data_IF_395204388400
#
_entry.id   IF_395204388400
#
_cell.length_a   1.000
_cell.length_b   1.000
_cell.length_c   1.000
_cell.angle_alpha   90.00
_cell.angle_beta   90.00
_cell.angle_gamma   90.00
#
_symmetry.space_group_name_H-M   'P 1'
#
loop_
_entity.id
_entity.type
_entity.pdbx_description
1 polymer ?
#
# COMPACT_ATOMS: atom_id res chain seq x y z
N UNK A 1 -10.70 9.94 -30.01
CA UNK A 1 -9.90 10.10 -29.04
C UNK A 1 -10.46 10.07 -27.76
N UNK A 2 -10.41 8.89 -27.29
CA UNK A 2 -11.32 9.07 -26.14
C UNK A 2 -10.92 7.50 -25.31
N UNK A 3 -9.59 7.79 -24.43
CA UNK A 3 -9.60 6.65 -23.74
C UNK A 3 -9.86 6.97 -22.16
N UNK A 4 -10.67 6.95 -22.10
CA UNK A 4 -11.13 6.77 -20.51
C UNK A 4 -10.60 6.08 -19.79
N UNK A 5 -9.33 6.47 -19.21
CA UNK A 5 -8.60 5.66 -18.22
C UNK A 5 -9.31 5.52 -16.96
N UNK A 6 -10.36 4.54 -17.29
CA UNK A 6 -11.22 4.31 -16.10
C UNK A 6 -9.95 3.44 -15.19
N UNK A 7 -9.16 3.76 -14.31
CA UNK A 7 -8.21 3.12 -13.57
C UNK A 7 -8.98 2.24 -12.93
N UNK A 8 -9.28 1.00 -13.02
CA UNK A 8 -10.24 0.54 -12.19
C UNK A 8 -9.22 -0.45 -11.36
N UNK A 9 -8.90 0.05 -10.06
CA UNK A 9 -8.54 -0.30 -8.49
C UNK A 9 -7.49 -1.24 -8.82
N UNK A 10 -6.03 -0.29 -8.56
CA UNK A 10 -4.79 0.11 -7.80
C UNK A 10 -5.23 -1.38 -6.34
N UNK A 11 -4.55 -2.50 -6.72
CA UNK A 11 -4.74 -3.78 -5.65
C UNK A 11 -4.94 -2.92 -4.41
N UNK A 12 -5.54 -3.00 -3.05
CA UNK A 12 -5.35 -2.62 -1.78
C UNK A 12 -5.68 -4.00 -1.10
N UNK A 13 -3.85 -3.44 -0.52
CA UNK A 13 -3.47 -4.74 0.56
C UNK A 13 -4.02 -4.06 1.65
N UNK A 14 -4.82 -4.62 2.88
CA UNK A 14 -4.89 -4.53 4.28
C UNK A 14 -3.25 -5.02 5.51
N UNK A 15 -3.16 -4.14 5.38
CA UNK A 15 -2.03 -4.22 7.04
C UNK A 15 -2.31 -4.16 8.33
N UNK A 16 -1.70 -4.78 9.00
CA UNK A 16 -2.06 -5.01 10.40
C UNK A 16 -1.12 -3.65 11.16
N UNK A 17 -0.30 -2.95 10.50
CA UNK A 17 0.76 -2.23 11.13
C UNK A 17 0.40 -0.50 10.27
N UNK A 18 0.98 0.30 11.04
CA UNK A 18 1.48 1.34 9.99
C UNK A 18 2.66 1.51 9.48
N UNK A 19 3.49 0.17 9.53
CA UNK A 19 4.73 0.29 8.74
C UNK A 19 4.68 -0.85 7.69
N UNK A 20 4.89 -0.99 6.83
CA UNK A 20 4.49 -1.78 5.91
C UNK A 20 6.00 -2.34 4.97
N UNK A 21 6.33 -3.73 4.51
CA UNK A 21 7.47 -3.62 3.51
C UNK A 21 6.75 -4.32 2.15
N UNK A 22 6.71 -3.51 1.40
CA UNK A 22 6.09 -3.67 -0.28
C UNK A 22 7.46 -4.61 -0.69
N UNK A 23 7.50 -6.25 -1.12
CA UNK A 23 8.20 -6.89 -1.60
C UNK A 23 8.14 -6.92 -3.55
N UNK A 24 7.25 -6.32 -3.74
CA UNK A 24 6.61 -6.56 -5.71
C UNK A 24 5.93 -7.52 -5.73
N UNK A 25 5.68 -8.64 -4.79
CA UNK A 25 4.97 -9.34 -5.00
C UNK A 25 4.63 -10.68 -5.82
N UNK A 26 5.73 -10.72 -6.92
CA UNK A 26 6.33 -11.69 -8.07
C UNK A 26 7.18 -10.74 -8.58
N UNK A 27 8.42 -12.54 -8.99
CA UNK A 27 9.89 -12.21 -9.43
C UNK A 27 9.90 -11.86 -11.01
N UNK A 28 8.97 -11.57 -11.42
CA UNK A 28 8.79 -11.16 -13.12
C UNK A 28 8.55 -9.78 -13.29
N UNK A 29 8.12 -9.43 -12.30
CA UNK A 29 7.82 -7.72 -12.41
C UNK A 29 8.00 -6.96 -10.34
N UNK A 30 8.31 -7.57 -9.77
CA UNK A 30 8.92 -6.91 -8.33
C UNK A 30 9.94 -6.53 -8.01
N UNK A 31 9.85 -5.25 -7.42
CA UNK A 31 10.83 -3.98 -7.44
C UNK A 31 11.34 -4.90 -6.21
N UNK A 32 12.66 -4.48 -5.48
CA UNK A 32 13.24 -4.95 -4.42
C UNK A 32 12.40 -4.37 -2.96
N UNK A 33 12.52 -5.02 -2.26
CA UNK A 33 12.30 -4.21 -0.77
C UNK A 33 12.06 -3.25 -0.22
N UNK A 34 10.95 -2.79 -0.51
CA UNK A 34 11.08 -1.04 0.24
C UNK A 34 9.99 -1.22 1.49
N UNK A 35 10.62 -0.56 2.16
CA UNK A 35 9.74 -0.28 3.59
C UNK A 35 8.53 0.88 3.33
N UNK A 36 7.47 1.24 3.63
CA UNK A 36 6.32 1.88 3.53
C UNK A 36 5.77 2.07 4.61
N UNK A 37 6.07 3.81 4.81
CA UNK A 37 4.60 4.25 6.44
C UNK A 37 3.69 4.82 5.82
N UNK A 38 2.55 4.16 6.74
CA UNK A 38 0.67 4.48 5.93
C UNK A 38 1.14 6.17 6.51
N UNK A 39 0.17 7.06 6.03
CA UNK A 39 -0.68 8.04 6.26
C UNK A 39 -0.98 8.19 7.60
N UNK A 40 -0.29 8.89 9.03
CA UNK A 40 -1.24 9.10 10.35
C UNK A 40 -2.68 9.11 9.81
N UNK A 41 -3.00 10.08 9.15
CA UNK A 41 -4.32 10.62 9.12
C UNK A 41 -5.03 9.67 8.22
N UNK A 42 -4.87 9.44 7.03
CA UNK A 42 -5.72 8.52 5.93
C UNK A 42 -5.89 6.92 6.36
N UNK A 43 -4.90 6.38 7.11
CA UNK A 43 -4.29 4.98 7.50
C UNK A 43 -3.86 4.37 6.05
N UNK A 44 -3.64 5.24 4.93
CA UNK A 44 -3.11 4.64 3.89
C UNK A 44 -1.81 5.09 3.24
N UNK A 45 -1.05 4.23 2.08
CA UNK A 45 -0.11 4.82 1.27
C UNK A 45 -0.20 3.82 -0.23
N UNK A 46 0.32 4.50 -1.27
CA UNK A 46 0.53 3.86 -2.15
C UNK A 46 1.90 3.85 -2.47
N UNK A 47 2.01 2.35 -3.03
CA UNK A 47 3.23 2.01 -3.27
C UNK A 47 3.65 2.60 -4.65
N UNK A 48 4.73 2.86 -5.12
CA UNK A 48 4.71 4.10 -6.28
C UNK A 48 5.29 3.30 -7.39
N UNK A 49 5.97 1.84 -7.07
CA UNK A 49 6.29 0.48 -7.62
C UNK A 49 5.16 -0.13 -8.23
N UNK A 50 4.44 -0.48 -7.32
CA UNK A 50 3.70 -1.86 -7.63
C UNK A 50 2.30 -1.15 -8.36
N UNK A 51 1.92 0.14 -7.96
CA UNK A 51 0.63 0.83 -7.78
C UNK A 51 -0.33 0.09 -6.83
N UNK A 52 0.03 -0.28 -5.82
CA UNK A 52 -0.68 -1.10 -4.84
C UNK A 52 -1.30 0.18 -3.71
N UNK A 53 -2.30 0.05 -3.01
CA UNK A 53 -2.29 0.68 -1.61
C UNK A 53 -2.64 -0.19 -0.48
N UNK A 54 -1.29 0.22 0.19
CA UNK A 54 -1.93 -0.28 1.41
C UNK A 54 -2.34 0.23 2.60
N UNK A 55 -3.72 -0.09 3.00
CA UNK A 55 -4.67 0.27 4.03
C UNK A 55 -4.68 -0.27 5.52
N UNK A 56 -4.50 0.11 6.79
CA UNK A 56 -4.04 -0.21 7.63
C UNK A 56 -5.74 -1.35 8.42
N UNK A 57 -5.88 -2.07 8.91
CA UNK A 57 -7.70 -3.04 9.17
C UNK A 57 -7.66 -2.33 10.12
N UNK A 58 -9.32 -2.06 10.34
CA UNK A 58 -9.69 -1.49 10.90
C UNK A 58 -9.51 -2.39 12.61
N UNK A 59 -8.86 -1.89 13.51
CA UNK A 59 -8.78 -2.79 14.77
C UNK A 59 -7.08 -3.44 14.92
N UNK A 60 -6.22 -2.83 13.42
CA UNK A 60 -4.70 -3.03 13.48
C UNK A 60 -4.08 -2.32 14.79
N UNK A 61 -3.21 -2.19 15.60
CA UNK A 61 -2.75 -1.68 16.36
C UNK A 61 -2.01 -0.39 15.82
N UNK A 62 -2.66 0.82 15.73
CA UNK A 62 -1.69 1.93 15.37
C UNK A 62 -1.22 2.72 16.45
N UNK A 63 -0.77 1.65 17.68
CA UNK A 63 -0.30 1.71 18.70
C UNK A 63 0.97 2.39 18.29
N UNK A 64 1.37 3.45 17.94
CA UNK A 64 2.76 4.46 17.82
C UNK A 64 2.22 5.23 19.17
N UNK A 65 2.19 5.04 20.04
CA UNK A 65 2.41 5.27 21.44
C UNK A 65 3.57 5.39 22.34
N UNK A 66 4.77 6.04 22.35
CA UNK A 66 5.52 6.16 23.44
C UNK A 66 6.95 7.12 22.94
#
# INVERSE_FOLDING_TARGET
MSHTATVTVTETVEVESMETSCDGGSPAQGHPRVYLHLDPDSHDILCPYCSRKFVLKAGASAAGGH
#
